data_IF_306657267446
#
_entry.id   IF_306657267446
#
_cell.length_a   1.000
_cell.length_b   1.000
_cell.length_c   1.000
_cell.angle_alpha   90.00
_cell.angle_beta   90.00
_cell.angle_gamma   90.00
#
_symmetry.space_group_name_H-M   'P 1'
#
loop_
_entity.id
_entity.type
_entity.pdbx_description
1 polymer ?
#
# COMPACT_ATOMS: atom_id res chain seq x y z
N UNK A 1 1.15 -26.49 -22.36
CA UNK A 1 2.61 -26.10 -21.44
C UNK A 1 3.35 -27.53 -22.10
N UNK A 2 3.73 -28.32 -23.32
CA UNK A 2 4.30 -28.84 -23.96
C UNK A 2 4.95 -28.75 -25.45
N UNK A 3 5.14 -27.75 -25.43
CA UNK A 3 5.77 -27.55 -26.40
C UNK A 3 6.89 -25.94 -27.06
N UNK A 4 7.27 -25.93 -26.00
CA UNK A 4 8.32 -25.27 -25.44
C UNK A 4 9.50 -25.67 -25.20
N UNK A 5 9.93 -26.90 -24.82
CA UNK A 5 10.71 -27.75 -24.32
C UNK A 5 11.62 -28.43 -25.36
N UNK A 6 11.85 -27.93 -27.05
CA UNK A 6 12.79 -28.54 -27.61
C UNK A 6 13.44 -27.67 -28.73
N UNK A 7 13.62 -26.39 -28.07
CA UNK A 7 14.93 -25.52 -28.92
C UNK A 7 15.62 -24.62 -28.59
N UNK A 8 15.90 -25.58 -26.99
CA UNK A 8 17.05 -24.96 -26.41
C UNK A 8 18.07 -26.05 -26.07
N UNK A 9 18.94 -26.60 -27.33
CA UNK A 9 20.38 -27.16 -27.40
C UNK A 9 21.18 -26.94 -28.08
N UNK A 10 21.49 -25.20 -28.99
CA UNK A 10 22.99 -25.12 -29.65
C UNK A 10 22.87 -23.69 -28.91
N UNK A 11 24.30 -23.60 -28.17
CA UNK A 11 24.81 -21.91 -28.25
C UNK A 11 24.45 -20.93 -27.27
N UNK A 12 25.40 -21.29 -26.59
CA UNK A 12 25.48 -20.29 -25.38
C UNK A 12 26.48 -20.58 -24.01
N UNK A 13 27.54 -20.28 -24.14
CA UNK A 13 28.57 -20.24 -23.60
C UNK A 13 28.87 -19.43 -22.40
N UNK A 14 27.39 -19.91 -21.28
CA UNK A 14 27.08 -19.19 -20.04
C UNK A 14 26.91 -20.51 -18.87
N UNK A 15 28.54 -20.87 -18.66
CA UNK A 15 28.77 -21.55 -18.02
C UNK A 15 28.66 -20.83 -16.81
N UNK A 16 27.99 -20.92 -15.40
CA UNK A 16 28.00 -20.80 -14.16
C UNK A 16 29.11 -20.44 -13.75
N UNK A 17 29.11 -18.74 -13.37
CA UNK A 17 30.44 -18.24 -12.60
C UNK A 17 31.17 -18.82 -11.87
N UNK A 18 31.03 -20.18 -11.11
CA UNK A 18 31.02 -20.69 -9.98
C UNK A 18 31.74 -22.10 -9.90
N UNK A 19 31.94 -22.41 -11.51
CA UNK A 19 32.72 -23.81 -11.82
C UNK A 19 33.94 -24.21 -11.27
N UNK A 20 35.11 -22.97 -11.14
CA UNK A 20 36.42 -23.46 -11.13
C UNK A 20 36.97 -24.38 -10.11
N UNK A 21 35.71 -25.19 -9.60
CA UNK A 21 36.19 -26.41 -8.48
C UNK A 21 35.65 -27.67 -8.61
N UNK A 22 34.52 -27.78 -9.60
CA UNK A 22 33.45 -28.73 -9.87
C UNK A 22 34.42 -29.22 -10.99
N UNK A 23 34.32 -30.83 -11.05
CA UNK A 23 34.67 -31.31 -12.52
C UNK A 23 33.48 -31.87 -13.72
N UNK A 24 32.05 -31.26 -12.87
CA UNK A 24 31.04 -32.04 -13.48
C UNK A 24 30.10 -30.79 -13.60
N UNK A 25 29.12 -30.41 -14.41
CA UNK A 25 28.47 -29.57 -14.66
C UNK A 25 27.40 -30.03 -13.25
N UNK A 26 26.31 -29.03 -13.49
CA UNK A 26 25.06 -29.22 -12.52
C UNK A 26 24.24 -29.42 -13.73
N UNK A 27 23.55 -30.49 -12.96
CA UNK A 27 22.12 -30.82 -13.74
C UNK A 27 20.85 -29.99 -13.87
N UNK A 28 20.58 -30.25 -15.30
CA UNK A 28 19.68 -29.66 -15.87
C UNK A 28 18.57 -28.97 -14.95
N UNK A 29 17.73 -30.02 -14.36
CA UNK A 29 16.44 -29.96 -13.06
C UNK A 29 17.41 -29.44 -12.28
N UNK A 30 18.19 -29.05 -11.31
CA UNK A 30 18.91 -28.33 -10.06
C UNK A 30 18.97 -26.60 -11.26
N UNK A 31 19.60 -26.47 -12.14
CA UNK A 31 19.45 -25.03 -12.83
C UNK A 31 18.27 -24.76 -12.74
N UNK A 32 17.25 -25.10 -13.39
CA UNK A 32 15.68 -24.86 -13.27
C UNK A 32 15.47 -24.75 -11.85
N UNK A 33 15.49 -25.53 -11.21
CA UNK A 33 15.45 -25.16 -9.58
C UNK A 33 15.62 -23.59 -9.37
N UNK A 34 16.77 -23.75 -8.86
CA UNK A 34 17.43 -22.26 -8.70
C UNK A 34 17.86 -21.05 -9.72
N UNK A 35 17.12 -20.79 -10.67
CA UNK A 35 16.93 -19.84 -11.12
C UNK A 35 16.19 -18.83 -10.84
N UNK A 36 16.49 -17.44 -10.61
CA UNK A 36 15.53 -16.75 -10.46
C UNK A 36 14.88 -15.46 -11.33
N UNK A 37 15.63 -15.62 -12.49
CA UNK A 37 15.93 -14.48 -13.58
C UNK A 37 14.18 -14.40 -13.83
N UNK A 38 13.62 -14.83 -13.86
CA UNK A 38 12.14 -14.65 -13.90
C UNK A 38 11.32 -13.20 -13.08
N UNK A 39 12.00 -13.63 -11.67
CA UNK A 39 11.59 -12.93 -10.76
C UNK A 39 12.28 -11.18 -10.39
N UNK A 40 13.53 -11.86 -10.85
CA UNK A 40 14.87 -10.69 -10.46
C UNK A 40 15.14 -9.72 -11.25
N UNK A 41 14.72 -9.95 -12.84
CA UNK A 41 14.40 -9.34 -14.40
C UNK A 41 14.42 -7.75 -13.86
N UNK A 42 12.90 -7.75 -12.93
CA UNK A 42 12.60 -6.39 -12.46
C UNK A 42 13.75 -5.68 -11.90
N UNK A 43 14.51 -5.47 -11.32
CA UNK A 43 15.72 -4.82 -11.01
C UNK A 43 16.73 -4.93 -12.03
N UNK A 44 16.61 -5.01 -13.33
CA UNK A 44 17.88 -4.92 -14.10
C UNK A 44 18.08 -3.38 -14.39
N UNK A 45 17.65 -2.44 -14.15
CA UNK A 45 17.92 -1.04 -14.15
C UNK A 45 18.90 -0.88 -13.01
N UNK A 46 18.14 -1.58 -11.46
CA UNK A 46 18.92 -1.07 -10.25
C UNK A 46 20.43 -1.36 -10.49
N UNK A 47 20.47 -2.95 -10.73
CA UNK A 47 21.63 -3.64 -10.74
C UNK A 47 22.42 -2.88 -11.63
N UNK A 48 22.30 -2.10 -12.75
CA UNK A 48 23.09 -1.52 -14.19
C UNK A 48 23.43 -0.32 -12.86
N UNK A 49 22.19 0.12 -12.34
CA UNK A 49 22.67 1.64 -11.86
C UNK A 49 23.80 1.34 -10.63
N UNK A 50 23.37 0.34 -9.61
CA UNK A 50 24.43 0.19 -8.65
C UNK A 50 26.11 -0.32 -9.20
N UNK A 51 25.70 -1.37 -10.20
CA UNK A 51 26.97 -1.59 -11.48
C UNK A 51 27.97 -0.65 -11.62
N UNK A 52 27.63 0.48 -12.15
CA UNK A 52 27.96 1.69 -12.99
C UNK A 52 28.47 2.79 -11.42
N UNK A 53 27.67 2.89 -10.47
CA UNK A 53 28.35 3.74 -9.23
C UNK A 53 29.37 2.73 -8.79
N UNK A 54 29.36 1.17 -8.73
CA UNK A 54 30.99 0.67 -7.98
C UNK A 54 31.93 0.83 -9.36
N UNK A 55 31.83 0.22 -10.63
CA UNK A 55 32.95 0.53 -11.37
C UNK A 55 33.48 2.06 -11.57
N UNK A 56 32.92 2.99 -11.32
CA UNK A 56 33.27 4.48 -11.28
C UNK A 56 34.24 4.44 -10.05
N UNK A 57 33.46 3.80 -9.01
CA UNK A 57 34.46 3.95 -7.28
C UNK A 57 35.84 2.93 -8.05
N UNK A 58 35.79 1.42 -8.57
CA UNK A 58 36.64 1.01 -8.88
C UNK A 58 38.23 1.71 -9.84
N UNK A 59 37.86 2.27 -10.74
CA UNK A 59 38.34 3.31 -11.38
C UNK A 59 38.93 4.59 -10.08
N UNK A 60 38.49 5.51 -9.74
CA UNK A 60 38.84 6.52 -9.06
C UNK A 60 39.36 6.00 -7.68
N UNK A 61 39.44 4.87 -7.68
CA UNK A 61 40.47 4.42 -6.22
C UNK A 61 41.50 3.61 -6.96
N UNK A 62 41.65 3.65 -8.48
CA UNK A 62 43.37 2.85 -9.03
C UNK A 62 42.49 1.34 -8.55
N UNK A 63 41.71 0.82 -8.49
CA UNK A 63 41.66 -1.02 -8.50
C UNK A 63 41.85 -1.31 -10.31
N UNK A 64 41.17 -0.66 -10.86
CA UNK A 64 41.34 -1.32 -12.21
C UNK A 64 41.26 0.25 -13.13
N UNK A 65 42.30 0.52 -14.20
CA UNK A 65 42.61 1.19 -14.91
C UNK A 65 41.13 2.15 -15.46
N UNK A 66 41.29 3.59 -15.26
CA UNK A 66 40.38 4.31 -15.55
C UNK A 66 39.30 4.66 -17.14
N UNK A 67 40.42 3.85 -18.59
CA UNK A 67 39.60 3.65 -19.08
C UNK A 67 38.59 2.48 -19.11
N UNK A 68 39.15 1.87 -18.25
CA UNK A 68 38.76 0.48 -18.67
C UNK A 68 37.37 0.54 -17.74
N UNK A 69 37.24 1.33 -16.60
CA UNK A 69 36.10 1.86 -16.09
C UNK A 69 35.23 2.87 -16.58
N UNK A 70 35.70 3.58 -17.54
CA UNK A 70 34.88 4.40 -18.74
C UNK A 70 34.26 3.46 -19.48
N UNK A 71 34.71 2.61 -20.04
CA UNK A 71 34.62 1.53 -21.25
C UNK A 71 33.32 0.51 -20.63
N UNK A 72 33.39 0.25 -19.56
CA UNK A 72 32.56 -0.58 -18.43
C UNK A 72 31.01 0.38 -18.20
N UNK A 73 31.37 1.57 -18.26
CA UNK A 73 30.03 2.20 -17.66
C UNK A 73 29.09 2.19 -19.05
N UNK A 74 30.46 2.63 -20.11
CA UNK A 74 29.27 2.93 -21.32
C UNK A 74 28.65 1.79 -21.80
N UNK A 75 29.38 0.64 -22.05
CA UNK A 75 28.54 -0.18 -22.33
C UNK A 75 27.40 -0.53 -21.37
N UNK A 76 27.45 -0.30 -20.35
CA UNK A 76 26.05 -0.95 -19.33
C UNK A 76 25.30 0.62 -19.66
N UNK A 77 25.55 1.37 -19.92
CA UNK A 77 24.64 2.60 -20.42
C UNK A 77 24.01 2.06 -21.50
N UNK A 78 24.33 1.41 -22.45
CA UNK A 78 24.31 0.72 -24.05
C UNK A 78 23.54 -0.11 -23.47
N UNK A 79 23.80 -1.15 -22.37
CA UNK A 79 22.95 -2.37 -22.07
C UNK A 79 20.95 -1.84 -21.48
N UNK A 80 21.44 -1.01 -20.48
CA UNK A 80 20.17 -0.36 -19.85
C UNK A 80 19.00 0.60 -21.30
N UNK A 81 19.91 1.24 -22.04
CA UNK A 81 18.81 1.44 -22.90
C UNK A 81 18.12 0.47 -24.27
N UNK A 82 19.04 -0.21 -24.20
CA UNK A 82 18.70 -1.71 -25.54
C UNK A 82 17.61 -2.33 -24.34
N UNK A 83 17.83 -2.57 -23.19
CA UNK A 83 16.84 -3.02 -22.64
C UNK A 83 15.58 -2.27 -22.51
N UNK A 84 15.56 -1.05 -22.16
CA UNK A 84 14.05 -0.12 -22.25
C UNK A 84 13.46 0.23 -23.46
N UNK A 85 14.82 -0.23 -24.83
CA UNK A 85 13.74 -0.11 -26.06
C UNK A 85 13.60 -1.47 -26.71
N UNK A 86 13.73 -2.28 -25.90
CA UNK A 86 13.39 -3.93 -26.38
C UNK A 86 14.39 -4.71 -27.33
N UNK A 87 15.04 -3.23 -27.75
CA UNK A 87 16.37 -3.97 -28.21
C UNK A 87 17.53 -5.20 -28.13
N UNK A 88 17.45 -5.33 -26.74
CA UNK A 88 17.87 -6.53 -26.05
C UNK A 88 16.87 -7.14 -25.37
N UNK A 89 16.91 -8.73 -25.76
CA UNK A 89 15.89 -9.02 -24.87
C UNK A 89 16.30 -9.81 -23.47
N UNK A 90 16.02 -10.52 -22.64
CA UNK A 90 16.20 -11.00 -21.93
C UNK A 90 16.58 -12.79 -22.09
N UNK A 91 17.37 -12.98 -22.00
CA UNK A 91 17.78 -14.36 -22.27
C UNK A 91 17.21 -15.39 -20.82
N UNK A 92 16.03 -15.95 -20.47
CA UNK A 92 15.95 -16.88 -19.66
C UNK A 92 16.55 -17.95 -19.43
N UNK A 93 17.42 -18.54 -20.01
CA UNK A 93 18.63 -19.47 -20.24
C UNK A 93 19.76 -18.94 -18.56
N UNK A 94 19.88 -17.66 -18.44
CA UNK A 94 20.69 -17.34 -17.17
C UNK A 94 19.73 -17.61 -15.72
N UNK A 95 20.78 -17.76 -14.80
CA UNK A 95 20.46 -18.29 -13.09
C UNK A 95 19.66 -16.69 -12.86
N UNK A 96 20.23 -15.73 -12.95
CA UNK A 96 19.45 -14.26 -12.45
C UNK A 96 20.04 -13.28 -13.24
N UNK A 97 19.31 -12.15 -13.21
CA UNK A 97 19.45 -11.14 -14.12
C UNK A 97 21.00 -10.54 -13.95
N UNK A 98 21.85 -10.55 -12.63
CA UNK A 98 22.55 -9.96 -12.55
C UNK A 98 24.05 -10.98 -13.68
N UNK A 99 23.87 -12.50 -13.43
CA UNK A 99 24.62 -12.81 -14.99
C UNK A 99 24.46 -12.75 -16.06
N UNK A 100 22.59 -12.51 -16.69
CA UNK A 100 22.52 -11.96 -18.00
C UNK A 100 23.58 -11.09 -18.07
N UNK A 101 23.14 -9.64 -17.19
CA UNK A 101 23.61 -8.56 -17.44
C UNK A 101 25.75 -8.63 -17.66
N UNK A 102 25.93 -9.07 -16.98
CA UNK A 102 27.25 -9.51 -16.87
C UNK A 102 27.94 -10.05 -17.91
N UNK A 103 27.06 -10.63 -18.45
CA UNK A 103 27.48 -12.26 -19.85
C UNK A 103 27.43 -10.94 -20.88
N UNK A 104 25.87 -10.11 -21.26
CA UNK A 104 26.11 -9.26 -22.26
C UNK A 104 27.19 -8.03 -22.16
N UNK A 105 27.68 -7.89 -21.08
CA UNK A 105 28.30 -6.74 -20.82
C UNK A 105 30.22 -7.57 -21.43
N UNK A 106 30.00 -9.03 -20.80
CA UNK A 106 31.39 -9.31 -21.63
C UNK A 106 31.21 -9.85 -22.80
N UNK A 107 30.54 -9.90 -23.84
CA UNK A 107 30.25 -10.45 -25.13
C UNK A 107 30.22 -9.37 -25.75
N UNK A 108 30.17 -7.54 -25.38
CA UNK A 108 30.39 -6.64 -25.94
C UNK A 108 31.75 -6.27 -25.63
N UNK A 109 32.46 -6.19 -24.48
CA UNK A 109 33.51 -5.35 -24.50
C UNK A 109 35.25 -6.47 -23.58
N UNK A 110 34.63 -7.70 -23.85
CA UNK A 110 35.80 -8.63 -23.39
C UNK A 110 35.99 -8.61 -22.36
N UNK A 111 37.62 -8.79 -22.05
CA UNK A 111 37.97 -9.19 -21.27
C UNK A 111 37.73 -7.50 -19.75
N UNK A 112 37.70 -6.81 -20.32
CA UNK A 112 36.90 -5.41 -19.40
C UNK A 112 35.99 -5.59 -18.73
N UNK A 113 34.80 -6.02 -19.01
CA UNK A 113 33.63 -6.84 -18.81
C UNK A 113 33.54 -7.52 -17.85
N UNK A 114 34.57 -8.15 -17.32
CA UNK A 114 34.57 -9.08 -16.31
C UNK A 114 35.14 -8.74 -15.10
N UNK A 115 35.82 -7.39 -15.38
CA UNK A 115 35.84 -6.48 -14.13
C UNK A 115 35.05 -5.81 -13.35
N UNK A 116 33.83 -6.09 -13.83
CA UNK A 116 32.44 -5.32 -13.08
C UNK A 116 32.41 -5.94 -11.89
N UNK A 117 32.75 -7.40 -11.64
CA UNK A 117 32.45 -7.80 -10.09
C UNK A 117 33.64 -7.79 -9.75
N UNK A 118 34.37 -7.22 -9.39
CA UNK A 118 35.86 -6.94 -8.74
C UNK A 118 35.57 -6.39 -7.18
N UNK A 119 35.78 -7.19 -6.18
CA UNK A 119 35.52 -6.73 -4.77
C UNK A 119 34.35 -6.82 -4.77
N UNK A 120 33.41 -7.14 -5.02
CA UNK A 120 32.36 -7.41 -4.98
C UNK A 120 31.45 -8.84 -4.76
N UNK A 121 30.37 -9.49 -4.07
CA UNK A 121 29.51 -10.74 -3.85
C UNK A 121 28.40 -9.96 -4.49
N UNK A 122 27.45 -11.41 -4.95
CA UNK A 122 26.07 -10.90 -5.58
C UNK A 122 25.53 -11.01 -3.99
N UNK A 123 25.53 -11.48 -2.96
CA UNK A 123 25.00 -11.07 -1.42
C UNK A 123 24.92 -9.62 -1.52
N UNK A 124 25.96 -8.66 -1.69
CA UNK A 124 26.11 -7.42 -1.47
C UNK A 124 25.02 -6.87 -2.57
N UNK A 125 25.37 -7.35 -4.00
CA UNK A 125 24.86 -6.92 -4.85
C UNK A 125 23.35 -6.77 -5.05
N UNK A 126 22.89 -7.55 -4.44
CA UNK A 126 21.13 -8.17 -4.64
C UNK A 126 20.41 -7.47 -3.10
N UNK A 127 21.34 -6.77 -1.82
CA UNK A 127 21.20 -5.77 -1.31
C UNK A 127 20.97 -4.31 -1.57
N UNK A 128 21.72 -4.52 -2.25
CA UNK A 128 21.76 -2.38 -3.03
C UNK A 128 20.47 -2.70 -4.13
N UNK A 129 20.38 -3.84 -5.38
CA UNK A 129 19.16 -3.28 -5.97
C UNK A 129 17.91 -3.96 -5.32
N UNK A 130 17.52 -4.13 -4.16
CA UNK A 130 16.60 -4.37 -3.67
C UNK A 130 16.44 -3.09 -3.18
N UNK A 131 17.29 -2.35 -2.49
CA UNK A 131 16.61 -1.05 -2.16
C UNK A 131 17.21 0.02 -2.68
N UNK A 132 17.35 -0.29 -3.62
CA UNK A 132 17.03 0.50 -5.30
C UNK A 132 15.91 0.55 -5.53
N UNK A 133 16.00 -0.52 -5.92
CA UNK A 133 14.15 -0.32 -5.84
C UNK A 133 12.88 -0.19 -5.30
N UNK A 134 12.72 -0.36 -4.27
CA UNK A 134 12.12 0.20 -2.80
C UNK A 134 12.21 1.42 -2.95
N UNK A 135 13.44 2.43 -3.48
CA UNK A 135 13.36 3.57 -3.06
C UNK A 135 12.75 4.68 -4.17
N UNK A 136 12.05 3.88 -5.46
CA UNK A 136 11.28 4.67 -6.32
C UNK A 136 10.17 3.89 -6.73
N UNK A 137 10.26 2.73 -6.13
CA UNK A 137 8.44 1.90 -5.88
C UNK A 137 7.57 2.81 -5.06
N UNK A 138 8.41 2.75 -3.31
CA UNK A 138 7.39 3.02 -2.90
C UNK A 138 7.25 4.25 -2.61
N UNK A 139 7.94 5.77 -3.15
CA UNK A 139 7.52 7.10 -3.72
C UNK A 139 6.05 6.73 -4.89
N UNK A 140 6.21 5.62 -5.61
CA UNK A 140 5.09 5.58 -6.77
C UNK A 140 3.99 5.31 -6.25
N UNK A 141 3.95 4.46 -4.72
CA UNK A 141 3.05 3.74 -4.18
C UNK A 141 2.33 4.92 -2.94
N UNK A 142 3.10 5.55 -2.50
CA UNK A 142 2.74 6.46 -2.10
C UNK A 142 1.74 7.83 -2.64
N UNK A 143 2.59 8.73 -4.55
CA UNK A 143 1.74 9.40 -4.99
C UNK A 143 0.34 9.42 -5.42
N UNK A 144 0.45 7.59 -5.21
CA UNK A 144 -1.32 7.17 -5.22
C UNK A 144 -1.90 7.31 -3.98
N UNK A 145 -1.46 6.22 -3.24
CA UNK A 145 -2.48 7.10 -1.57
C UNK A 145 -2.47 8.38 -1.69
N UNK A 146 -2.08 9.38 -2.43
CA UNK A 146 -2.69 10.97 -2.08
C UNK A 146 -3.22 11.01 -3.24
N UNK A 147 -3.37 10.27 -4.44
CA UNK A 147 -4.16 10.36 -5.88
C UNK A 147 -5.80 9.60 -4.66
N UNK A 148 -5.65 8.52 -4.50
CA UNK A 148 -6.89 8.14 -3.49
C UNK A 148 -7.76 9.23 -2.55
N UNK A 149 -6.25 9.84 -1.81
CA UNK A 149 -7.11 10.96 -0.61
C UNK A 149 -7.63 11.91 -1.55
N UNK A 150 -7.02 12.27 -2.30
CA UNK A 150 -7.62 13.78 -2.95
C UNK A 150 -8.76 13.45 -3.88
N UNK A 151 -9.10 12.29 -4.51
CA UNK A 151 -10.58 11.49 -4.82
C UNK A 151 -11.54 11.50 -4.03
N UNK A 152 -11.04 11.29 -2.64
CA UNK A 152 -12.14 11.16 -1.62
C UNK A 152 -12.45 12.29 -0.87
N UNK A 153 -11.27 13.50 -0.98
CA UNK A 153 -11.64 14.88 -0.14
C UNK A 153 -12.60 15.79 -1.27
N UNK A 154 -12.59 15.57 -2.47
CA UNK A 154 -13.54 16.46 -3.56
C UNK A 154 -14.78 15.89 -3.27
N UNK A 155 -14.91 14.58 -3.09
CA UNK A 155 -16.21 14.19 -2.94
C UNK A 155 -16.67 14.43 -1.60
N UNK A 156 -15.82 14.43 -0.62
CA UNK A 156 -16.48 14.77 0.52
C UNK A 156 -16.59 16.59 0.89
N UNK A 157 -15.98 17.08 -0.28
CA UNK A 157 -16.08 18.74 -0.04
C UNK A 157 -17.54 18.75 -0.92
N UNK A 158 -18.27 17.95 -1.60
CA UNK A 158 -19.31 18.12 -2.60
C UNK A 158 -20.51 18.05 -1.23
N UNK A 159 -20.00 16.84 -0.30
CA UNK A 159 -21.20 16.26 0.89
C UNK A 159 -20.88 16.62 2.13
N UNK A 160 -20.69 18.05 2.52
CA UNK A 160 -20.86 18.37 4.09
C UNK A 160 -21.84 18.26 4.67
N UNK A 161 -23.30 18.26 3.89
CA UNK A 161 -24.24 18.64 4.38
C UNK A 161 -25.01 16.94 3.88
N UNK A 162 -24.98 16.61 3.03
CA UNK A 162 -25.26 15.29 3.02
C UNK A 162 -25.52 14.33 4.22
N UNK A 163 -26.07 13.99 4.97
CA UNK A 163 -26.88 13.24 5.86
C UNK A 163 -26.18 12.08 5.77
N UNK A 164 -26.18 10.73 6.76
CA UNK A 164 -26.02 9.72 6.45
C UNK A 164 -25.93 8.68 8.09
N UNK A 165 -26.46 8.17 7.70
CA UNK A 165 -26.61 7.38 9.46
C UNK A 165 -25.07 7.06 9.84
N UNK A 166 -25.07 7.00 10.71
CA UNK A 166 -23.62 6.67 11.62
C UNK A 166 -23.94 5.15 11.77
N UNK A 167 -23.07 3.91 12.03
CA UNK A 167 -22.94 2.85 12.24
C UNK A 167 -22.33 2.25 13.19
N UNK A 168 -22.87 1.33 14.67
CA UNK A 168 -21.80 0.74 15.14
C UNK A 168 -22.37 -1.10 15.51
N UNK A 169 -21.67 -1.69 15.46
CA UNK A 169 -22.54 -3.29 15.43
C UNK A 169 -23.25 -3.53 14.30
N UNK A 170 -23.58 -2.86 13.24
CA UNK A 170 -23.94 -3.28 11.87
C UNK A 170 -25.71 -2.34 12.06
N UNK A 171 -25.46 -1.30 14.04
CA UNK A 171 -26.91 -1.04 14.35
C UNK A 171 -26.90 0.37 13.59
N UNK A 172 -27.76 0.92 13.71
CA UNK A 172 -28.26 2.37 13.24
C UNK A 172 -27.41 2.98 14.71
N UNK A 173 -26.75 4.00 14.42
CA UNK A 173 -26.81 5.09 15.68
C UNK A 173 -26.77 6.29 15.15
N UNK A 174 -25.77 6.79 15.56
CA UNK A 174 -26.18 8.95 15.01
C UNK A 174 -25.88 9.27 14.29
N UNK A 175 -26.58 10.31 13.30
CA UNK A 175 -26.61 10.73 11.85
C UNK A 175 -25.50 11.28 12.09
N UNK A 176 -24.48 12.05 10.88
CA UNK A 176 -23.27 11.90 10.14
C UNK A 176 -23.22 12.38 8.87
N UNK A 177 -22.14 12.84 8.63
CA UNK A 177 -22.16 13.43 6.99
C UNK A 177 -21.62 12.38 6.29
N UNK A 178 -22.08 11.82 4.71
CA UNK A 178 -20.98 11.11 3.95
C UNK A 178 -19.64 12.02 3.93
N UNK A 179 -19.24 12.90 4.15
CA UNK A 179 -18.38 14.23 3.87
C UNK A 179 -17.26 13.82 5.30
N UNK A 180 -18.26 13.36 6.35
CA UNK A 180 -17.01 13.43 7.54
C UNK A 180 -16.53 11.59 7.75
N UNK A 181 -17.28 10.91 6.87
CA UNK A 181 -17.10 9.18 7.11
C UNK A 181 -15.89 9.57 6.05
N UNK A 182 -16.28 9.68 4.61
CA UNK A 182 -15.21 9.89 3.52
C UNK A 182 -13.26 10.19 4.25
N UNK A 183 -13.56 11.46 5.43
CA UNK A 183 -12.74 11.66 5.76
C UNK A 183 -11.84 11.18 6.85
N UNK A 184 -12.82 9.70 7.24
CA UNK A 184 -12.69 9.25 8.22
C UNK A 184 -11.50 8.17 7.51
N UNK A 185 -11.82 7.62 6.34
CA UNK A 185 -10.95 6.80 5.02
C UNK A 185 -9.39 7.79 5.09
N UNK A 186 -9.68 8.79 4.39
CA UNK A 186 -8.35 9.16 4.16
C UNK A 186 -7.59 9.70 5.43
N UNK A 187 -7.62 9.91 6.69
CA UNK A 187 -7.04 9.63 8.03
C UNK A 187 -6.32 8.52 8.21
N UNK A 188 -6.84 7.10 7.86
CA UNK A 188 -6.28 6.07 7.79
C UNK A 188 -5.03 5.98 6.68
N UNK A 189 -5.70 6.55 5.45
CA UNK A 189 -4.83 6.42 4.35
C UNK A 189 -3.69 7.50 4.39
N UNK A 190 -3.37 8.29 5.21
CA UNK A 190 -2.49 9.40 5.86
C UNK A 190 -1.44 8.44 6.99
N UNK A 191 -2.04 7.89 7.59
CA UNK A 191 -1.20 7.08 8.22
C UNK A 191 -0.38 5.50 8.08
N UNK A 192 -1.31 5.20 6.78
CA UNK A 192 -0.41 4.35 5.39
C UNK A 192 0.52 4.58 4.95
N UNK A 193 0.42 6.17 4.56
CA UNK A 193 1.81 6.50 3.83
C UNK A 193 3.11 6.81 4.66
N UNK A 194 2.27 7.35 5.67
CA UNK A 194 3.37 7.80 6.70
C UNK A 194 4.39 6.25 7.45
N UNK A 195 3.70 5.42 7.52
CA UNK A 195 4.44 3.93 7.62
C UNK A 195 5.42 3.45 6.19
N UNK A 196 4.96 3.98 5.34
CA UNK A 196 6.21 3.81 4.12
C UNK A 196 6.76 5.12 4.32
N UNK A 197 6.58 6.14 4.68
CA UNK A 197 8.45 6.93 4.55
C UNK A 197 8.99 6.95 5.62
N UNK A 198 8.13 6.49 6.71
CA UNK A 198 9.56 5.75 8.12
C UNK A 198 10.01 4.73 7.71
N UNK A 199 9.58 3.92 7.13
CA UNK A 199 10.01 2.43 6.37
C UNK A 199 11.49 2.88 5.36
N UNK A 200 10.99 3.71 4.23
CA UNK A 200 11.71 4.11 3.68
C UNK A 200 13.08 5.33 4.11
N UNK A 201 12.81 5.79 5.71
CA UNK A 201 14.43 6.04 6.15
C UNK A 201 15.48 4.56 6.75
N UNK A 202 14.74 3.70 7.27
CA UNK A 202 15.62 2.71 7.40
C UNK A 202 16.47 2.15 5.68
N UNK A 203 16.07 2.08 4.85
CA UNK A 203 16.62 1.63 3.85
C UNK A 203 17.94 2.47 3.19
N UNK A 204 18.41 3.48 3.59
CA UNK A 204 18.87 4.64 3.18
C UNK A 204 20.23 4.50 3.21
N UNK A 205 20.91 3.51 3.86
CA UNK A 205 22.26 3.36 4.03
C UNK A 205 22.58 1.81 2.48
N UNK A 206 23.80 2.35 1.93
CA UNK A 206 24.28 1.93 0.91
C UNK A 206 25.05 0.38 1.38
N UNK A 207 24.54 -1.15 1.52
CA UNK A 207 25.44 -2.12 1.50
C UNK A 207 26.11 -2.56 0.55
N UNK A 208 26.77 -1.87 -0.66
CA UNK A 208 27.41 -2.26 -1.41
C UNK A 208 29.11 -2.32 -1.10
N UNK A 209 30.11 -2.97 -1.04
CA UNK A 209 31.35 -3.39 -0.05
C UNK A 209 31.08 -4.29 0.69
N UNK A 210 30.09 -4.39 1.17
CA UNK A 210 29.96 -5.81 2.57
C UNK A 210 30.71 -6.66 1.82
N UNK A 211 30.87 -7.17 0.48
CA UNK A 211 31.25 -8.55 -0.21
C UNK A 211 30.32 -9.71 0.62
N UNK A 212 30.37 -10.64 0.62
CA UNK A 212 30.04 -11.99 0.85
C UNK A 212 29.39 -11.80 2.34
N UNK A 213 30.02 -11.58 3.16
CA UNK A 213 30.08 -11.14 4.68
C UNK A 213 31.12 -10.32 5.33
N UNK A 214 31.99 -10.45 4.64
CA UNK A 214 33.57 -9.77 5.86
C UNK A 214 33.84 -8.79 4.69
N UNK A 215 33.51 -7.95 4.10
CA UNK A 215 34.17 -6.97 3.07
C UNK A 215 35.10 -7.54 2.06
N UNK A 216 36.18 -6.53 1.73
CA UNK A 216 36.76 -6.92 0.87
C UNK A 216 38.22 -6.02 1.38
N UNK A 217 39.49 -6.92 1.13
CA UNK A 217 40.83 -6.43 1.23
C UNK A 217 40.97 -5.68 0.21
N UNK A 218 40.41 -5.15 -0.89
CA UNK A 218 40.53 -4.14 -1.79
C UNK A 218 40.44 -2.97 -1.21
N UNK A 219 41.29 -1.60 -1.65
CA UNK A 219 40.63 -0.37 -0.94
C UNK A 219 39.34 0.55 -1.90
N UNK A 220 38.31 -0.58 -1.41
CA UNK A 220 37.11 0.04 -2.15
C UNK A 220 36.52 1.69 -1.18
N UNK A 221 36.07 2.37 -1.70
CA UNK A 221 35.95 3.52 -1.39
C UNK A 221 34.08 3.72 -1.29
N UNK A 222 33.71 2.75 -0.09
CA UNK A 222 31.86 2.59 -0.23
C UNK A 222 31.14 4.08 0.13
N UNK A 223 32.11 4.69 0.44
CA UNK A 223 31.29 6.56 1.11
C UNK A 223 30.92 7.19 -0.41
N UNK A 224 32.15 6.79 -1.20
CA UNK A 224 31.94 7.43 -2.60
C UNK A 224 30.59 6.40 -3.72
N UNK A 225 30.24 5.43 -3.59
CA UNK A 225 29.64 4.55 -4.05
C UNK A 225 27.78 5.01 -3.55
N UNK A 226 27.93 5.06 -2.39
CA UNK A 226 26.61 5.36 -1.10
C UNK A 226 26.31 6.93 -1.86
N UNK A 227 27.40 7.97 -1.87
CA UNK A 227 27.21 9.55 -3.05
C UNK A 227 26.49 9.55 -3.87
N UNK A 228 27.00 8.94 -4.46
CA UNK A 228 26.85 8.44 -6.15
C UNK A 228 25.07 8.10 -6.60
N UNK A 229 24.87 7.04 -5.32
CA UNK A 229 23.40 6.38 -5.68
C UNK A 229 22.82 7.36 -4.81
N UNK A 230 22.90 8.49 -3.95
CA UNK A 230 22.29 8.89 -3.20
C UNK A 230 21.52 8.53 -1.45
N UNK A 231 22.38 7.60 -1.19
CA UNK A 231 22.61 6.72 0.34
C UNK A 231 23.00 8.27 1.12
N UNK A 232 22.37 8.07 2.33
CA UNK A 232 23.08 8.95 3.41
C UNK A 232 24.25 8.92 3.99
N UNK A 233 24.69 7.27 3.46
CA UNK A 233 26.14 6.89 3.98
C UNK A 233 26.07 4.93 4.09
N UNK A 234 27.01 4.09 4.53
CA UNK A 234 26.99 2.98 4.13
C UNK A 234 26.44 2.37 5.68
N UNK A 235 26.26 1.10 5.36
CA UNK A 235 26.16 -0.29 6.44
C UNK A 235 26.74 0.19 6.99
N UNK A 236 27.13 0.15 8.34
CA UNK A 236 27.99 -0.49 9.47
C UNK A 236 28.64 -1.62 9.72
N UNK A 237 28.36 -2.68 9.34
CA UNK A 237 28.84 -4.06 9.55
C UNK A 237 27.90 -5.09 8.23
N UNK A 238 29.26 -5.61 7.98
CA UNK A 238 28.90 -6.38 6.45
C UNK A 238 28.30 -7.63 6.69
N UNK A 239 28.83 -8.37 8.03
CA UNK A 239 27.78 -9.83 7.96
C UNK A 239 26.37 -9.18 8.25
N UNK A 240 26.15 -8.58 8.92
CA UNK A 240 24.57 -7.77 8.99
C UNK A 240 23.40 -7.20 7.60
N UNK A 241 25.25 -6.65 6.85
CA UNK A 241 24.31 -6.21 5.56
C UNK A 241 24.01 -7.30 4.63
N UNK A 242 24.20 -8.19 4.66
CA UNK A 242 24.29 -9.16 3.78
C UNK A 242 22.93 -10.40 4.03
N UNK A 243 22.43 -10.25 5.23
CA UNK A 243 21.40 -10.98 6.33
C UNK A 243 20.04 -9.93 5.74
N UNK A 244 20.49 -8.71 6.14
CA UNK A 244 19.07 -7.89 6.34
C UNK A 244 18.30 -7.73 5.66
N UNK A 245 16.83 -8.90 5.45
CA UNK A 245 15.70 -8.74 4.93
C UNK A 245 14.57 -7.61 6.05
N UNK A 246 15.01 -6.86 6.82
CA UNK A 246 13.90 -6.46 7.46
C UNK A 246 13.15 -5.81 6.41
N UNK A 247 13.50 -4.51 5.72
CA UNK A 247 13.08 -4.00 5.06
C UNK A 247 11.93 -4.63 4.03
N UNK A 248 11.93 -5.81 3.53
CA UNK A 248 11.14 -6.72 2.94
C UNK A 248 9.67 -6.96 3.88
N UNK A 249 10.00 -7.48 5.21
CA UNK A 249 9.22 -7.86 6.14
C UNK A 249 8.07 -6.26 6.49
N UNK A 250 9.21 -5.59 6.71
CA UNK A 250 8.73 -4.09 7.06
C UNK A 250 7.78 -3.54 6.17
N UNK A 251 7.75 -3.20 4.73
CA UNK A 251 7.16 -3.11 3.69
C UNK A 251 6.08 -3.45 3.92
N UNK A 252 6.09 -4.91 3.37
CA UNK A 252 4.86 -6.15 3.64
C UNK A 252 4.20 -6.02 4.67
N UNK A 253 4.73 -5.47 5.91
CA UNK A 253 3.56 -5.31 6.61
C UNK A 253 3.02 -4.27 7.15
N UNK A 254 3.39 -2.68 6.28
CA UNK A 254 2.59 -1.85 6.01
C UNK A 254 1.78 -2.05 4.68
N UNK A 255 2.10 -2.64 3.61
CA UNK A 255 1.15 -3.63 2.39
C UNK A 255 0.14 -3.85 3.35
N UNK A 256 0.31 -4.81 3.65
CA UNK A 256 -0.73 -5.88 4.76
C UNK A 256 -1.72 -4.23 5.31
N UNK A 257 -1.32 -3.62 6.16
CA UNK A 257 -2.55 -2.78 6.77
C UNK A 257 -2.65 -2.08 5.86
N UNK A 258 -2.40 -1.42 4.88
CA UNK A 258 -2.80 -0.77 3.75
C UNK A 258 -3.98 -1.61 2.88
N UNK A 259 -4.23 -2.73 2.84
CA UNK A 259 -4.70 -3.54 2.26
C UNK A 259 -6.39 -3.91 3.37
N UNK A 260 -5.43 -3.82 4.59
CA UNK A 260 -6.58 -4.09 5.58
C UNK A 260 -8.03 -2.77 6.11
N UNK A 261 -7.12 -1.64 5.57
CA UNK A 261 -8.08 -0.70 5.37
C UNK A 261 -8.78 -0.57 4.05
N UNK A 262 -8.13 -0.69 2.83
CA UNK A 262 -9.27 -0.92 2.28
C UNK A 262 -9.76 -2.05 1.68
N UNK A 263 -9.90 -3.45 2.58
CA UNK A 263 -11.05 -4.35 2.57
C UNK A 263 -12.01 -3.73 3.64
N UNK A 264 -11.86 -2.78 4.59
CA UNK A 264 -12.76 -2.73 4.98
C UNK A 264 -13.58 -1.47 4.30
N UNK A 265 -12.62 0.05 3.38
CA UNK A 265 -13.83 0.28 2.91
C UNK A 265 -14.15 0.09 1.91
N UNK A 266 -13.95 -1.72 0.91
CA UNK A 266 -14.71 -2.67 0.24
C UNK A 266 -15.80 -3.37 0.67
N UNK A 267 -16.07 -3.50 2.24
CA UNK A 267 -17.01 -4.11 2.95
C UNK A 267 -17.90 -3.06 2.90
N UNK A 268 -18.01 -1.63 3.25
CA UNK A 268 -18.96 -0.97 3.14
C UNK A 268 -19.22 -0.33 2.07
N UNK A 269 -18.47 -0.77 0.89
CA UNK A 269 -18.88 0.01 -0.51
C UNK A 269 -19.97 -1.46 -0.67
N UNK A 270 -19.67 -2.67 -0.42
CA UNK A 270 -20.08 -4.03 -1.01
C UNK A 270 -21.57 -3.70 -0.17
N UNK A 271 -21.71 -3.51 1.36
CA UNK A 271 -23.22 -3.32 1.97
C UNK A 271 -23.93 -2.22 1.36
N UNK A 272 -23.16 -0.65 0.86
CA UNK A 272 -23.68 0.44 0.71
C UNK A 272 -24.67 0.07 -1.02
N UNK A 273 -23.75 -0.68 -1.49
CA UNK A 273 -24.34 -1.03 -3.15
C UNK A 273 -25.09 -2.40 -3.28
N UNK A 274 -25.85 -2.66 -1.66
CA UNK A 274 -27.18 -3.38 -2.20
C UNK A 274 -28.36 -3.01 -1.73
N UNK A 275 -29.48 -3.75 -1.88
CA UNK A 275 -30.67 -3.01 -2.75
C UNK A 275 -31.30 -2.37 -1.65
N UNK A 276 -30.73 -3.03 -0.12
CA UNK A 276 -31.89 -2.96 1.26
C UNK A 276 -31.07 -1.42 1.60
N UNK A 277 -29.55 -1.08 1.63
CA UNK A 277 -28.82 0.00 1.54
C UNK A 277 -29.02 1.26 0.46
N UNK A 278 -28.88 0.88 -0.66
CA UNK A 278 -28.66 1.71 -1.52
C UNK A 278 -27.91 2.83 -1.38
N UNK A 279 -27.49 3.02 -0.76
CA UNK A 279 -26.26 4.38 -0.66
C UNK A 279 -25.60 5.07 -1.66
N UNK A 280 -24.67 3.57 -2.52
CA UNK A 280 -23.90 3.86 -3.29
C UNK A 280 -24.18 3.20 -4.66
N UNK A 281 -24.58 3.66 -5.75
CA UNK A 281 -24.53 3.10 -7.17
C UNK A 281 -23.48 3.37 -8.04
N UNK A 282 -22.64 1.83 -8.03
CA UNK A 282 -21.18 2.10 -8.91
C UNK A 282 -21.30 2.28 -10.11
N UNK A 283 -20.40 2.77 -11.26
CA UNK A 283 -20.24 2.70 -12.38
C UNK A 283 -20.66 1.60 -12.73
N UNK A 284 -21.26 0.85 -14.46
CA UNK A 284 -20.97 -0.04 -14.84
C UNK A 284 -19.45 -0.79 -15.21
N UNK A 285 -18.48 0.39 -15.67
CA UNK A 285 -17.18 -0.27 -15.58
C UNK A 285 -16.76 -0.66 -14.58
N UNK A 286 -17.26 -0.81 -13.49
CA UNK A 286 -16.58 -1.31 -12.01
C UNK A 286 -17.63 -2.26 -11.24
N UNK A 287 -18.56 -2.48 -12.09
CA UNK A 287 -19.55 -4.01 -11.62
C UNK A 287 -19.45 -4.91 -12.94
N UNK A 288 -20.28 -5.71 -12.33
CA UNK A 288 -20.67 -6.96 -13.44
C UNK A 288 -21.98 -7.34 -13.25
N UNK A 289 -22.68 -7.73 -14.18
CA UNK A 289 -23.64 -8.42 -14.30
C UNK A 289 -23.99 -10.37 -13.99
N UNK A 290 -25.37 -10.57 -14.17
CA UNK A 290 -25.55 -12.16 -14.08
C UNK A 290 -26.13 -12.71 -15.33
N UNK A 291 -25.11 -13.67 -15.84
CA UNK A 291 -26.02 -14.07 -17.02
C UNK A 291 -27.45 -15.13 -17.03
N UNK A 292 -27.64 -15.27 -15.55
CA UNK A 292 -29.09 -15.33 -15.67
C UNK A 292 -30.22 -15.04 -15.12
N UNK A 293 -29.70 -13.53 -14.15
CA UNK A 293 -30.40 -12.17 -13.82
C UNK A 293 -30.10 -11.65 -14.33
N UNK A 294 -30.83 -10.88 -15.27
CA UNK A 294 -31.07 -9.87 -16.19
C UNK A 294 -30.42 -8.32 -15.01
N UNK A 295 -31.04 -8.51 -13.85
CA UNK A 295 -31.40 -7.07 -12.83
C UNK A 295 -29.91 -6.81 -11.92
N UNK A 296 -29.28 -8.03 -12.09
CA UNK A 296 -28.04 -8.33 -10.91
C UNK A 296 -27.16 -7.06 -11.37
N UNK A 297 -26.45 -6.48 -10.65
CA UNK A 297 -25.24 -5.87 -10.39
C UNK A 297 -24.49 -6.11 -9.02
N UNK A 298 -23.62 -6.62 -9.68
CA UNK A 298 -22.37 -6.96 -8.70
C UNK A 298 -21.33 -5.77 -8.24
N UNK A 299 -20.72 -5.85 -7.13
CA UNK A 299 -19.45 -4.90 -6.61
C UNK A 299 -18.15 -5.77 -6.50
N UNK A 300 -17.99 -7.00 -7.45
CA UNK A 300 -16.87 -7.82 -7.55
C UNK A 300 -15.54 -7.10 -7.58
N UNK A 301 -15.30 -6.12 -7.69
CA UNK A 301 -14.29 -5.17 -8.22
C UNK A 301 -14.25 -5.10 -6.66
N UNK A 302 -14.81 -4.38 -5.83
CA UNK A 302 -14.45 -4.19 -4.11
C UNK A 302 -14.32 -5.74 -3.54
N UNK A 303 -15.39 -6.85 -3.94
CA UNK A 303 -15.16 -7.87 -3.50
C UNK A 303 -14.00 -8.72 -3.78
N UNK A 304 -13.03 -8.28 -4.22
CA UNK A 304 -11.58 -8.91 -5.18
C UNK A 304 -10.60 -8.21 -4.74
N UNK A 305 -10.89 -6.69 -4.09
CA UNK A 305 -9.90 -6.48 -3.27
C UNK A 305 -10.18 -6.54 -2.22
N UNK A 306 -11.31 -6.93 -1.41
CA UNK A 306 -11.34 -7.45 -0.41
C UNK A 306 -10.82 -9.24 0.10
N UNK A 307 -10.53 -10.04 -1.17
CA UNK A 307 -10.33 -11.33 -0.91
C UNK A 307 -8.44 -10.84 -1.70
N UNK A 308 -8.25 -10.08 -2.18
CA UNK A 308 -6.73 -10.32 -2.47
C UNK A 308 -5.80 -9.64 -1.09
N UNK A 309 -6.80 -9.11 -0.04
CA UNK A 309 -5.78 -8.82 1.32
C UNK A 309 -5.30 -9.92 1.97
N UNK A 310 -5.71 -11.42 1.64
CA UNK A 310 -5.46 -12.27 2.32
C UNK A 310 -3.99 -12.93 1.62
N UNK A 311 -3.82 -12.83 0.35
CA UNK A 311 -3.08 -12.81 -0.58
C UNK A 311 -1.39 -12.09 0.12
N UNK A 312 -1.52 -11.00 0.42
CA UNK A 312 -0.65 -9.94 0.80
C UNK A 312 -0.33 -10.13 2.25
N UNK A 313 -1.56 -10.25 3.42
CA UNK A 313 -0.81 -10.99 4.25
C UNK A 313 0.02 -12.80 4.56
N UNK A 314 -0.23 -13.30 3.29
CA UNK A 314 0.06 -14.45 3.02
C UNK A 314 2.03 -14.17 2.67
N UNK A 315 1.90 -13.08 1.84
CA UNK A 315 3.40 -13.08 1.49
C UNK A 315 4.09 -12.31 2.68
N UNK A 316 3.44 -11.51 4.11
CA UNK A 316 4.27 -10.80 5.59
C UNK A 316 4.31 -12.70 5.92
N UNK A 317 3.61 -13.53 5.73
CA UNK A 317 3.89 -14.46 6.79
C UNK A 317 4.87 -15.37 6.23
N UNK A 318 5.29 -15.52 4.73
CA UNK A 318 6.21 -16.05 3.95
C UNK A 318 7.56 -15.42 4.52
N UNK A 319 7.93 -14.27 4.51
CA UNK A 319 8.66 -13.22 4.09
C UNK A 319 9.17 -13.88 6.39
N UNK A 320 8.31 -13.65 7.18
CA UNK A 320 8.56 -13.89 8.48
C UNK A 320 9.22 -15.38 9.28
N UNK A 321 8.06 -15.96 8.05
CA UNK A 321 9.04 -17.11 8.06
C UNK A 321 10.24 -17.75 7.47
N UNK A 322 10.38 -17.25 6.09
CA UNK A 322 11.94 -17.69 5.56
C UNK A 322 13.08 -16.86 6.66
N UNK A 323 12.80 -15.79 7.08
CA UNK A 323 14.28 -15.29 7.80
C UNK A 323 13.90 -15.76 8.69
N UNK A 324 12.98 -16.63 9.74
CA UNK A 324 12.80 -16.99 11.11
C UNK A 324 13.90 -18.32 11.47
N UNK A 325 14.98 -18.46 12.05
CA UNK A 325 16.07 -19.76 12.33
C UNK A 325 16.83 -19.45 11.56
N UNK A 326 17.23 -18.91 10.32
CA UNK A 326 18.41 -18.52 9.96
C UNK A 326 19.24 -18.07 10.43
N UNK A 327 20.54 -18.37 10.16
CA UNK A 327 22.24 -18.22 10.82
C UNK A 327 22.10 -16.86 10.42
N UNK A 328 23.08 -15.80 10.49
CA UNK A 328 23.26 -14.73 10.47
C UNK A 328 24.55 -15.08 8.77
N UNK A 329 24.25 -13.99 7.96
CA UNK A 329 24.76 -13.90 6.54
C UNK A 329 23.79 -14.36 5.89
N UNK A 330 24.34 -14.38 4.62
CA UNK A 330 23.23 -14.79 3.34
C UNK A 330 23.32 -16.56 3.55
N UNK A 331 21.84 -17.00 3.55
CA UNK A 331 21.65 -18.50 3.24
C UNK A 331 20.43 -18.29 1.82
N UNK A 332 20.80 -19.41 1.00
CA UNK A 332 19.70 -19.36 -0.21
C UNK A 332 18.43 -18.99 0.17
N UNK A 333 17.90 -20.13 1.23
CA UNK A 333 16.45 -19.34 1.25
C UNK A 333 16.07 -18.06 1.18
N UNK A 334 16.93 -16.72 1.18
CA UNK A 334 16.60 -15.49 1.37
C UNK A 334 16.61 -15.21 -0.68
N UNK A 335 16.49 -16.37 -1.05
CA UNK A 335 16.04 -16.11 -2.33
C UNK A 335 14.74 -15.90 -2.95
N UNK A 336 13.81 -16.27 -1.52
CA UNK A 336 12.52 -16.75 -1.96
C UNK A 336 12.02 -15.30 -1.47
N UNK A 337 12.45 -14.00 -0.96
CA UNK A 337 12.15 -12.37 -0.32
C UNK A 337 11.37 -11.71 -2.29
N UNK A 338 12.20 -11.98 -2.89
CA UNK A 338 11.48 -11.02 -4.20
C UNK A 338 10.52 -11.48 -4.49
N UNK A 339 9.90 -12.82 -4.43
CA UNK A 339 8.28 -13.05 -5.08
C UNK A 339 7.28 -12.54 -4.06
N UNK A 340 7.68 -12.64 -2.43
CA UNK A 340 6.69 -12.61 -1.58
C UNK A 340 6.75 -10.80 -1.82
N UNK A 341 7.65 -10.28 -1.67
CA UNK A 341 7.77 -8.47 -1.71
C UNK A 341 7.21 -7.66 -3.53
N UNK A 342 7.49 -8.27 -4.14
CA UNK A 342 7.22 -7.89 -5.38
C UNK A 342 5.73 -7.97 -5.62
N UNK A 343 4.86 -8.91 -5.63
CA UNK A 343 3.82 -9.62 -5.53
C UNK A 343 2.54 -8.81 -4.28
N UNK A 344 3.35 -8.84 -3.49
CA UNK A 344 2.30 -7.39 -2.18
C UNK A 344 2.34 -6.54 -2.91
N UNK A 345 3.72 -5.87 -3.49
CA UNK A 345 3.59 -4.28 -4.00
C UNK A 345 2.41 -4.14 -5.49
N UNK A 346 2.28 -5.21 -6.06
CA UNK A 346 1.91 -5.34 -7.13
C UNK A 346 0.27 -5.34 -6.68
N UNK A 347 0.10 -6.25 -6.19
CA UNK A 347 -0.94 -6.39 -5.62
C UNK A 347 -1.40 -5.49 -5.10
N UNK A 348 -0.80 -4.42 -4.07
CA UNK A 348 -1.59 -3.34 -3.41
C UNK A 348 -1.93 -2.09 -4.66
N UNK A 349 -0.69 -1.95 -5.33
CA UNK A 349 -0.74 -1.22 -6.04
C UNK A 349 -1.69 -0.91 -7.57
N UNK A 350 -2.42 -2.51 -7.83
CA UNK A 350 -3.57 -2.93 -8.50
C UNK A 350 -4.45 -2.34 -7.82
N UNK A 351 -4.85 -2.77 -6.82
CA UNK A 351 -6.10 -2.60 -5.70
C UNK A 351 -6.26 -1.18 -5.05
N UNK A 352 -5.50 -0.54 -5.09
CA UNK A 352 -5.43 1.15 -4.64
C UNK A 352 -5.73 2.09 -6.20
N UNK A 353 -5.30 1.72 -7.38
CA UNK A 353 -5.29 2.45 -8.48
C UNK A 353 -7.28 1.84 -8.54
N UNK A 354 -7.67 0.43 -9.01
CA UNK A 354 -9.25 -0.07 -9.21
C UNK A 354 -9.73 0.43 -8.05
N UNK A 355 -9.64 0.81 -6.67
CA UNK A 355 -10.50 1.55 -5.62
C UNK A 355 -10.40 2.91 -6.14
N UNK A 356 -9.55 3.52 -6.61
CA UNK A 356 -9.57 5.10 -6.49
C UNK A 356 -10.45 5.67 -8.16
N UNK A 357 -10.41 4.05 -8.27
CA UNK A 357 -11.16 4.49 -9.98
C UNK A 357 -12.82 4.16 -9.84
N UNK A 358 -12.78 3.39 -9.08
CA UNK A 358 -14.25 2.79 -8.85
C UNK A 358 -14.83 3.86 -7.72
N UNK A 359 -14.47 3.93 -6.69
CA UNK A 359 -14.83 5.09 -5.98
C UNK A 359 -15.23 6.65 -6.40
N UNK A 360 -14.35 7.09 -7.47
CA UNK A 360 -14.10 8.44 -8.16
C UNK A 360 -15.31 8.57 -9.41
N UNK A 361 -15.64 7.64 -10.11
CA UNK A 361 -17.25 6.97 -10.60
C UNK A 361 -18.44 7.05 -9.86
N UNK A 362 -18.81 6.20 -8.74
CA UNK A 362 -19.46 5.86 -8.06
C UNK A 362 -20.57 7.16 -7.84
N UNK A 363 -22.05 6.71 -7.67
CA UNK A 363 -23.21 7.56 -7.59
C UNK A 363 -23.66 7.53 -5.73
N UNK A 364 -23.71 8.54 -5.33
CA UNK A 364 -23.93 8.81 -4.24
C UNK A 364 -25.51 8.91 -3.97
N UNK A 365 -26.55 8.12 -3.48
CA UNK A 365 -28.08 8.18 -3.63
C UNK A 365 -28.13 8.98 -1.65
N UNK A 366 -27.76 10.51 -1.71
CA UNK A 366 -27.71 11.43 -0.77
C UNK A 366 -29.32 11.04 -0.26
N UNK A 367 -30.35 10.88 -0.69
CA UNK A 367 -31.44 10.80 -0.54
C UNK A 367 -31.62 9.63 0.42
N UNK A 368 -31.58 8.34 0.24
CA UNK A 368 -31.24 7.06 0.74
C UNK A 368 -30.55 7.29 1.50
N UNK A 369 -29.31 7.84 1.85
CA UNK A 369 -28.63 8.53 2.95
C UNK A 369 -29.46 8.96 4.31
N UNK A 370 -30.19 10.38 3.84
CA UNK A 370 -30.58 11.44 4.43
C UNK A 370 -31.84 10.40 5.41
N UNK A 371 -33.00 9.66 4.19
CA UNK A 371 -33.76 9.12 4.65
C UNK A 371 -33.35 8.08 5.83
N UNK A 372 -31.88 7.36 6.26
CA UNK A 372 -31.26 6.21 6.64
C UNK A 372 -31.52 6.54 8.10
N UNK A 373 -31.31 8.06 8.12
CA UNK A 373 -31.39 8.94 9.43
C UNK A 373 -32.37 9.39 10.42
N UNK A 374 -33.63 9.44 9.64
CA UNK A 374 -35.32 8.87 10.20
C UNK A 374 -35.24 7.50 10.71
N UNK A 375 -36.13 7.40 11.84
CA UNK A 375 -36.64 5.96 12.43
C UNK A 375 -35.42 5.61 13.32
N UNK A 376 -35.82 4.46 14.26
CA UNK A 376 -34.55 4.24 15.24
C UNK A 376 -34.14 5.05 16.43
N UNK A 377 -34.43 6.16 16.67
CA UNK A 377 -34.51 6.81 17.21
C UNK A 377 -32.89 7.65 17.54
N UNK A 378 -32.35 7.58 16.77
CA UNK A 378 -30.91 7.92 16.56
C UNK A 378 -30.17 9.40 16.94
N UNK A 379 -31.67 10.33 17.36
CA UNK A 379 -31.43 11.31 18.15
C UNK A 379 -31.84 11.30 19.88
N UNK A 380 -32.07 9.97 20.05
CA UNK A 380 -32.31 9.94 21.77
C UNK A 380 -31.25 10.78 22.35
N UNK A 381 -29.84 10.29 21.98
CA UNK A 381 -28.91 11.35 22.88
C UNK A 381 -29.07 12.83 23.15
N UNK A 382 -29.45 13.16 21.70
CA UNK A 382 -29.66 14.66 21.48
C UNK A 382 -30.42 14.82 22.55
N UNK A 383 -31.63 14.40 22.93
CA UNK A 383 -32.56 14.35 24.28
C UNK A 383 -32.19 14.57 25.71
N UNK A 384 -31.57 13.46 25.13
CA UNK A 384 -30.69 13.29 26.82
C UNK A 384 -29.64 14.81 26.75
N UNK A 385 -28.55 15.16 25.91
CA UNK A 385 -27.43 16.30 25.98
C UNK A 385 -28.49 17.57 26.36
N UNK A 386 -29.71 17.72 25.55
CA UNK A 386 -30.33 18.61 26.41
C UNK A 386 -30.75 19.30 27.46
N UNK A 387 -31.54 17.68 28.15
CA UNK A 387 -31.80 18.27 29.75
C UNK A 387 -30.61 17.79 30.09
N UNK A 388 -29.43 17.62 30.30
CA UNK A 388 -28.19 17.82 30.60
C UNK A 388 -27.48 19.40 30.69
N UNK A 389 -27.78 19.97 29.47
CA UNK A 389 -27.17 21.74 28.90
C UNK A 389 -28.57 22.21 29.78
N UNK A 390 -29.95 21.92 30.55
CA UNK A 390 -30.56 22.30 31.53
C UNK A 390 -30.73 21.81 32.94
N UNK A 391 -29.22 21.74 32.90
CA UNK A 391 -28.75 21.02 34.66
C UNK A 391 -29.10 19.91 35.24
N UNK A 392 -29.86 18.61 34.28
CA UNK A 392 -30.33 17.33 34.89
C UNK A 392 -28.32 16.93 34.72
N UNK A 393 -28.41 15.55 35.63
CA UNK A 393 -26.97 14.66 35.56
C UNK A 393 -27.49 13.90 34.69
N UNK A 394 -26.33 13.67 33.61
CA UNK A 394 -26.08 12.78 32.61
C UNK A 394 -27.00 11.54 32.64
N UNK A 395 -26.75 10.57 33.84
CA UNK A 395 -27.17 9.16 33.79
C UNK A 395 -29.16 9.39 34.08
N UNK A 396 -29.24 10.46 34.48
CA UNK A 396 -31.10 11.22 35.10
C UNK A 396 -31.30 11.21 33.36
N UNK A 397 -30.89 11.95 32.46
CA UNK A 397 -31.59 12.47 31.36
C UNK A 397 -31.07 11.59 30.20
N UNK A 398 -30.39 10.57 30.05
CA UNK A 398 -30.45 9.20 29.56
C UNK A 398 -31.68 8.22 30.07
N UNK A 399 -32.12 8.06 31.16
CA UNK A 399 -33.45 7.38 31.99
C UNK A 399 -34.34 8.55 31.10
N UNK A 400 -34.67 9.52 31.02
CA UNK A 400 -35.98 9.98 30.51
C UNK A 400 -35.86 10.07 29.26
N UNK A 401 -35.04 10.17 28.39
CA UNK A 401 -34.29 9.78 26.99
C UNK A 401 -35.00 8.43 26.55
N UNK A 402 -34.54 7.28 27.64
CA UNK A 402 -35.14 6.18 27.51
C UNK A 402 -36.85 6.14 27.97
N UNK A 403 -37.31 6.66 28.45
CA UNK A 403 -38.54 7.07 28.72
C UNK A 403 -39.46 7.22 27.06
N UNK A 404 -39.22 8.29 26.80
CA UNK A 404 -39.46 8.70 25.26
C UNK A 404 -39.10 7.58 23.92
N UNK A 405 -38.03 7.21 24.17
CA UNK A 405 -37.68 5.80 23.17
C UNK A 405 -38.90 4.84 22.97
N UNK A 406 -38.94 4.34 24.40
CA UNK A 406 -40.27 3.36 24.83
C UNK A 406 -41.34 3.65 24.32
N UNK A 407 -41.74 5.04 24.69
CA UNK A 407 -43.00 5.87 24.33
C UNK A 407 -43.42 5.52 22.67
N UNK A 408 -42.47 6.15 22.35
CA UNK A 408 -42.35 5.79 20.23
C UNK A 408 -42.40 4.05 20.11
N UNK A 409 -41.84 3.58 20.39
CA UNK A 409 -41.90 2.26 20.17
C UNK A 409 -43.19 1.74 20.72
N UNK A 410 -43.49 1.64 21.62
CA UNK A 410 -45.39 1.48 21.82
C UNK A 410 -46.24 1.86 21.32
N UNK A 411 -46.26 3.17 20.68
CA UNK A 411 -46.81 3.77 19.73
C UNK A 411 -46.48 3.61 17.63
N UNK A 412 -44.96 2.93 17.66
CA UNK A 412 -44.74 3.15 16.36
C UNK A 412 -44.04 4.30 15.60
N UNK A 413 -43.99 5.32 16.29
CA UNK A 413 -43.51 6.76 15.81
C UNK A 413 -42.29 6.62 16.05
N UNK A 414 -41.76 7.76 15.66
CA UNK A 414 -40.58 8.69 16.13
C UNK A 414 -40.61 9.79 17.68
N UNK A 415 -39.23 9.97 17.60
CA UNK A 415 -39.32 11.17 18.68
C UNK A 415 -39.93 12.68 18.35
N UNK A 416 -39.55 12.84 17.01
CA UNK A 416 -40.55 14.00 16.75
C UNK A 416 -41.54 14.43 16.19
N UNK A 417 -42.49 12.94 16.45
CA UNK A 417 -43.69 12.68 16.18
C UNK A 417 -44.63 12.74 17.57
N UNK A 418 -43.62 12.88 18.39
CA UNK A 418 -44.13 13.37 20.12
C UNK A 418 -45.03 14.54 20.29
N UNK A 419 -45.96 14.85 20.62
CA UNK A 419 -46.80 15.61 21.29
C UNK A 419 -45.57 16.48 22.65
N UNK A 420 -45.47 17.95 22.37
CA UNK A 420 -44.85 18.31 23.69
C UNK A 420 -45.53 18.10 24.95
N UNK A 421 -46.41 17.65 25.51
CA UNK A 421 -47.26 17.00 26.53
C UNK A 421 -46.85 15.48 26.76
N UNK A 422 -46.44 14.60 25.23
CA UNK A 422 -45.82 13.32 25.71
C UNK A 422 -44.49 13.69 26.28
N UNK A 423 -43.64 14.64 26.18
CA UNK A 423 -42.42 14.65 26.01
C UNK A 423 -41.90 15.33 27.20
N UNK A 424 -43.11 16.14 27.93
CA UNK A 424 -43.22 16.93 29.31
C UNK A 424 -43.56 15.61 30.32
N UNK A 425 -44.58 14.38 29.53
CA UNK A 425 -45.06 13.39 30.56
C UNK A 425 -43.61 12.39 31.00
N UNK A 426 -42.56 12.77 30.45
CA UNK A 426 -40.57 12.43 30.93
C UNK A 426 -40.07 12.79 31.62
N UNK A 427 -39.98 14.47 31.25
CA UNK A 427 -39.33 15.39 31.98
C UNK A 427 -39.99 16.63 31.75
N UNK A 428 -40.60 17.59 32.56
CA UNK A 428 -41.15 18.67 32.86
C UNK A 428 -39.69 19.77 31.80
N UNK A 429 -38.73 19.67 31.65
CA UNK A 429 -37.54 20.20 31.76
C UNK A 429 -37.62 20.38 29.84
N UNK A 430 -38.05 19.55 29.58
CA UNK A 430 -38.34 19.20 27.73
C UNK A 430 -39.58 20.48 27.26
N UNK A 431 -38.72 21.14 26.16
CA UNK A 431 -39.59 22.32 26.45
C UNK A 431 -39.80 22.48 24.67
N UNK A 432 -40.34 23.44 24.14
CA UNK A 432 -41.15 23.67 22.59
C UNK A 432 -40.07 23.45 21.82
N UNK A 433 -38.77 23.95 22.22
CA UNK A 433 -37.04 24.27 21.61
C UNK A 433 -36.51 23.26 21.24
N UNK A 434 -36.89 21.74 21.66
CA UNK A 434 -36.35 20.90 21.66
C UNK A 434 -36.82 19.92 19.89
N UNK A 435 -37.81 20.35 19.71
CA UNK A 435 -38.26 19.66 18.36
C UNK A 435 -37.13 20.34 17.47
N UNK A 436 -36.70 21.29 17.41
CA UNK A 436 -35.49 22.27 16.40
C UNK A 436 -33.90 22.19 16.84
N UNK A 437 -33.97 21.21 17.58
CA UNK A 437 -32.38 20.26 18.33
C UNK A 437 -32.12 19.23 18.12
N UNK A 438 -33.49 18.18 17.84
CA UNK A 438 -33.50 17.31 17.76
C UNK A 438 -33.77 16.56 16.29
N UNK A 439 -33.74 17.25 15.29
CA UNK A 439 -33.58 16.82 13.81
C UNK A 439 -32.22 16.02 13.52
N UNK A 440 -32.26 15.39 12.45
CA UNK A 440 -31.05 14.53 12.17
C UNK A 440 -30.32 15.87 11.73
N UNK A 441 -30.65 16.88 11.13
CA UNK A 441 -29.17 18.11 10.46
C UNK A 441 -29.16 19.07 11.57
N UNK A 442 -29.70 18.98 13.28
CA UNK A 442 -29.48 19.76 14.22
C UNK A 442 -28.66 18.68 14.71
N UNK A 443 -28.98 17.83 14.94
CA UNK A 443 -27.88 16.54 15.69
C UNK A 443 -26.40 16.81 15.23
N UNK A 444 -26.49 16.64 13.78
CA UNK A 444 -24.83 16.64 13.19
C UNK A 444 -24.34 18.09 13.52
N UNK A 445 -25.22 19.33 12.99
CA UNK A 445 -24.64 20.52 13.11
C UNK A 445 -24.55 20.98 14.79
N UNK A 446 -24.79 20.48 15.83
CA UNK A 446 -24.10 20.57 17.07
C UNK A 446 -22.79 20.14 17.27
N UNK A 447 -22.62 18.57 16.90
CA UNK A 447 -20.95 18.63 17.26
C UNK A 447 -20.13 19.66 16.18
N UNK A 448 -19.64 20.34 16.79
CA UNK A 448 -18.68 21.48 16.10
C UNK A 448 -17.28 21.28 16.71
N UNK A 449 -17.01 19.70 17.89
CA UNK A 449 -15.32 19.71 18.64
C UNK A 449 -14.87 19.30 17.01
N UNK A 450 -13.59 19.57 17.78
CA UNK A 450 -12.39 19.24 16.50
C UNK A 450 -12.49 17.61 16.09
N UNK A 451 -12.93 17.03 15.07
CA UNK A 451 -13.38 15.98 14.61
C UNK A 451 -14.51 15.74 14.21
N UNK A 452 -15.28 16.50 14.71
CA UNK A 452 -16.57 16.00 14.73
C UNK A 452 -17.58 16.50 13.40
N UNK A 453 -18.43 15.61 13.19
CA UNK A 453 -19.34 15.86 11.68
C UNK A 453 -20.21 17.08 11.33
N UNK A 454 -19.94 18.18 12.37
CA UNK A 454 -20.54 19.27 11.49
C UNK A 454 -19.81 19.63 10.43
N UNK A 455 -20.20 20.37 9.52
CA UNK A 455 -20.11 20.88 8.44
C UNK A 455 -18.76 21.84 8.39
N UNK A 456 -18.92 22.67 9.26
CA UNK A 456 -17.79 23.59 9.54
C UNK A 456 -16.41 22.71 10.29
N UNK A 457 -16.58 21.93 11.03
CA UNK A 457 -15.38 20.55 11.74
C UNK A 457 -14.88 19.88 10.42
N UNK A 458 -15.64 19.35 9.38
CA UNK A 458 -15.53 18.82 8.21
C UNK A 458 -14.63 19.17 7.03
N UNK A 459 -14.81 20.56 7.13
CA UNK A 459 -14.16 21.26 6.34
C UNK A 459 -12.80 21.66 6.56
N UNK A 460 -12.88 21.87 7.80
CA UNK A 460 -11.29 22.35 8.41
C UNK A 460 -10.66 20.66 8.59
N UNK A 461 -11.03 19.15 8.33
CA UNK A 461 -10.34 18.07 7.91
C UNK A 461 -10.31 18.47 6.26
N UNK A 462 -11.29 18.60 5.52
CA UNK A 462 -11.09 18.53 4.66
C UNK A 462 -10.18 19.59 3.73
N UNK A 463 -9.87 20.60 4.03
CA UNK A 463 -8.49 21.66 3.85
C UNK A 463 -7.63 21.05 4.83
N UNK A 464 -7.25 20.48 5.83
CA UNK A 464 -5.49 19.95 6.43
C UNK A 464 -5.63 18.55 5.16
N UNK A 465 -6.88 18.26 5.14
CA UNK A 465 -6.04 16.82 3.98
C UNK A 465 -5.69 17.40 2.33
N UNK A 466 -6.01 18.49 1.86
CA UNK A 466 -5.78 19.34 0.61
C UNK A 466 -4.52 19.53 0.84
N UNK A 467 -3.83 20.71 2.09
CA UNK A 467 -2.34 20.72 2.18
C UNK A 467 -1.62 20.02 1.87
N UNK A 468 -1.93 18.89 3.06
CA UNK A 468 -1.25 17.88 3.23
C UNK A 468 -1.05 16.53 1.99
N UNK A 469 -1.67 16.94 1.15
CA UNK A 469 -1.43 16.76 -0.32
C UNK A 469 -0.60 17.55 -1.47
N UNK A 470 -1.05 18.10 -1.07
CA UNK A 470 0.15 19.61 -1.84
C UNK A 470 1.28 19.74 -1.28
N UNK A 471 1.43 19.21 -0.03
CA UNK A 471 2.67 19.17 0.48
C UNK A 471 3.61 18.21 -0.17
N UNK A 472 5.07 19.08 -0.51
CA UNK A 472 5.87 17.97 -1.48
C UNK A 472 6.90 17.15 -0.41
#
# INVERSE_FOLDING_TARGET
MESVAKGAMEGGNHAALWHGRFEEGPDAQAVEFETSIYVDQRMAQDDITGSKAHVAMLGASGIIPQNEADQIIQALEGISKDLESGALTIDYSAEDIHSFIEGVLTDRIGEAGKKVHTGRSRNDQIALDERLYLRHAIPTLQSKIKTLISVLVDIADGHKESLLSGYTHLQRAQPVTLAHHLCAWCWMLQRDYQRLEDALSRIQLSPLGAGALAGSSLPLNREMVAQTLGFAGVTPNSLDTVADRDYCIEFTAAFSLLMTHLSRFCEEVIIWSTEEFKFIDLSEKWSTGSSIMPQKKNPDFAELIRGRTGRVYGNLIALLTMVKGLPLSYNRDMQEDKESLFDAYDTVTSCLEVFTQMIGTARWNTDRMAASCTGGHANATDVAEYLVRKGMPFRTAHGVAAKAVRMCIDRGCNIEDLSLEDLQSCSELLEEDIFSLITPKACVTARKLTGGPAPEAVTVQIQSLREWCTDK
#
